data_IF_845132305815
#
_entry.id   IF_845132305815
#
_cell.length_a   1.000
_cell.length_b   1.000
_cell.length_c   1.000
_cell.angle_alpha   90.00
_cell.angle_beta   90.00
_cell.angle_gamma   90.00
#
_symmetry.space_group_name_H-M   'P 1'
#
loop_
_entity.id
_entity.type
_entity.pdbx_description
1 polymer ?
#
# COMPACT_ATOMS: atom_id res chain seq x y z
N UNK A 1 -1.23 -48.44 7.06
CA UNK A 1 -1.32 -47.68 6.02
C UNK A 1 -1.35 -45.58 6.37
N UNK A 2 -0.31 -45.32 6.75
CA UNK A 2 -0.71 -43.93 6.94
C UNK A 2 -1.36 -43.18 6.28
N UNK A 3 -2.02 -42.39 5.95
CA UNK A 3 -2.51 -41.49 5.12
C UNK A 3 -1.95 -40.28 6.08
N UNK A 4 -0.95 -39.91 5.28
CA UNK A 4 -0.18 -37.94 5.93
C UNK A 4 -1.48 -37.26 5.39
N UNK A 5 -2.44 -37.31 5.90
CA UNK A 5 -3.32 -36.14 5.35
C UNK A 5 -2.23 -34.63 4.90
N UNK A 6 -2.40 -34.04 3.93
CA UNK A 6 -2.04 -32.84 3.46
C UNK A 6 -2.66 -31.86 4.29
N UNK A 7 -1.62 -31.11 5.63
CA UNK A 7 -2.11 -29.91 5.83
C UNK A 7 -2.92 -29.01 5.45
N UNK A 8 -4.38 -29.06 6.13
CA UNK A 8 -5.28 -28.14 5.47
C UNK A 8 -4.72 -26.50 5.09
N UNK A 9 -4.88 -26.16 4.15
CA UNK A 9 -4.27 -24.49 3.76
C UNK A 9 -4.66 -23.75 4.95
N UNK A 10 -3.93 -23.07 5.50
CA UNK A 10 -4.37 -21.88 6.37
C UNK A 10 -5.15 -21.23 5.84
N UNK A 11 -6.44 -20.70 6.74
CA UNK A 11 -7.27 -19.60 5.39
C UNK A 11 -7.65 -18.49 7.05
N UNK A 12 -7.95 -17.57 6.39
CA UNK A 12 -8.29 -16.09 7.41
C UNK A 12 -9.89 -16.24 7.38
N UNK A 13 -10.16 -16.22 9.00
CA UNK A 13 -11.44 -15.93 9.69
C UNK A 13 -12.46 -15.17 8.69
N UNK A 14 -13.98 -15.42 8.51
CA UNK A 14 -14.43 -14.21 7.50
C UNK A 14 -15.80 -14.07 8.30
N UNK A 15 -16.03 -14.55 9.55
CA UNK A 15 -17.33 -14.44 10.41
C UNK A 15 -17.56 -12.94 10.40
N UNK A 16 -16.72 -11.98 10.22
CA UNK A 16 -16.70 -11.01 10.36
C UNK A 16 -17.60 -9.93 8.80
N UNK A 17 -17.49 -10.66 8.14
CA UNK A 17 -18.41 -10.40 7.14
C UNK A 17 -19.90 -10.89 7.03
N UNK A 18 -20.48 -11.10 8.01
CA UNK A 18 -22.04 -11.25 8.34
C UNK A 18 -22.51 -10.21 9.16
N UNK A 19 -21.53 -8.84 9.43
CA UNK A 19 -22.03 -7.99 10.28
C UNK A 19 -23.05 -7.17 9.31
N UNK A 20 -23.60 -6.30 9.82
CA UNK A 20 -24.67 -5.64 8.49
C UNK A 20 -24.22 -4.20 7.88
N UNK A 21 -22.47 -4.19 8.44
CA UNK A 21 -21.70 -3.23 7.44
C UNK A 21 -20.97 -3.88 5.99
N UNK A 22 -21.36 -5.02 5.63
CA UNK A 22 -20.44 -5.91 4.49
C UNK A 22 -21.80 -6.05 3.60
N UNK A 23 -22.06 -5.76 2.13
CA UNK A 23 -22.61 -5.96 1.31
C UNK A 23 -22.53 -7.70 0.32
N UNK A 24 -23.22 -8.00 -0.60
CA UNK A 24 -23.08 -9.32 -0.81
C UNK A 24 -21.76 -9.04 -1.90
N UNK A 25 -21.68 -7.76 -2.59
CA UNK A 25 -20.24 -7.85 -3.37
C UNK A 25 -18.83 -8.03 -2.45
N UNK A 26 -19.33 -7.72 -1.34
CA UNK A 26 -17.99 -7.45 -0.22
C UNK A 26 -17.48 -9.14 0.24
N UNK A 27 -18.71 -10.05 0.34
CA UNK A 27 -18.96 -10.75 0.79
C UNK A 27 -17.80 -12.04 -0.62
N UNK A 28 -18.65 -11.58 -1.88
CA UNK A 28 -18.09 -12.37 -3.27
C UNK A 28 -16.46 -11.95 -3.20
N UNK A 29 -15.97 -10.46 -3.22
CA UNK A 29 -14.86 -10.05 -3.29
C UNK A 29 -13.85 -10.90 -2.56
N UNK A 30 -14.46 -11.15 -0.76
CA UNK A 30 -13.19 -12.23 -0.23
C UNK A 30 -13.10 -13.57 -0.53
N UNK A 31 -14.15 -14.22 -0.64
CA UNK A 31 -14.10 -15.89 -1.55
C UNK A 31 -13.42 -15.42 -2.78
N UNK A 32 -13.46 -15.17 -3.49
CA UNK A 32 -12.24 -14.81 -4.88
C UNK A 32 -11.27 -14.56 -4.95
N UNK A 33 -11.04 -13.81 -3.46
CA UNK A 33 -9.85 -13.25 -3.41
C UNK A 33 -8.94 -14.18 -2.83
N UNK A 34 -9.14 -14.53 -1.47
CA UNK A 34 -9.27 -15.95 -1.00
C UNK A 34 -8.68 -16.87 -1.82
N UNK A 35 -9.59 -17.57 -2.62
CA UNK A 35 -9.01 -18.65 -3.93
C UNK A 35 -8.33 -18.61 -4.48
N UNK A 36 -8.38 -17.12 -5.38
CA UNK A 36 -7.00 -16.61 -5.88
C UNK A 36 -5.65 -16.69 -5.66
N UNK A 37 -5.21 -15.87 -4.50
CA UNK A 37 -4.24 -15.88 -3.73
C UNK A 37 -3.92 -16.87 -3.30
N UNK A 38 -4.72 -17.92 -2.76
CA UNK A 38 -4.13 -19.47 -2.24
C UNK A 38 -3.29 -20.12 -3.14
N UNK A 39 -3.29 -19.87 -4.52
CA UNK A 39 -2.82 -20.08 -5.47
C UNK A 39 -1.45 -19.54 -6.00
N UNK A 40 -1.38 -18.20 -5.42
CA UNK A 40 -0.12 -17.48 -5.88
C UNK A 40 1.53 -18.30 -5.13
N UNK A 41 2.43 -17.76 -5.79
CA UNK A 41 3.76 -18.36 -5.21
C UNK A 41 4.20 -17.41 -5.76
N UNK A 42 5.21 -16.42 -5.08
CA UNK A 42 6.04 -15.63 -5.62
C UNK A 42 7.38 -15.66 -4.55
N UNK A 43 8.87 -16.28 -5.55
CA UNK A 43 10.07 -15.90 -4.34
C UNK A 43 10.06 -14.34 -4.19
N UNK A 44 10.08 -14.07 -2.91
CA UNK A 44 10.31 -13.09 -1.89
C UNK A 44 11.68 -12.75 -1.95
N UNK A 45 12.81 -13.11 -2.42
CA UNK A 45 14.10 -13.32 -2.00
C UNK A 45 14.89 -12.10 -2.66
N UNK A 46 14.04 -11.15 -3.89
CA UNK A 46 14.36 -10.27 -4.18
C UNK A 46 13.21 -9.29 -3.93
N UNK A 47 13.19 -8.62 -3.47
CA UNK A 47 11.73 -7.75 -2.28
C UNK A 47 10.94 -6.87 -3.73
N UNK A 48 12.30 -6.50 -4.47
CA UNK A 48 12.13 -5.39 -5.59
C UNK A 48 10.89 -6.17 -6.98
N UNK A 49 12.13 -7.24 -7.63
CA UNK A 49 11.40 -8.18 -8.40
C UNK A 49 10.21 -8.63 -7.80
N UNK A 50 10.07 -9.30 -6.59
CA UNK A 50 8.53 -9.69 -6.19
C UNK A 50 7.68 -8.85 -6.13
N UNK A 51 7.83 -7.69 -5.50
CA UNK A 51 6.71 -6.73 -5.73
C UNK A 51 6.26 -6.36 -7.37
N UNK A 52 7.29 -6.27 -8.10
CA UNK A 52 7.08 -6.00 -9.50
C UNK A 52 5.57 -7.06 -10.63
N UNK A 53 6.38 -8.05 -9.62
CA UNK A 53 5.49 -9.62 -9.93
C UNK A 53 4.05 -9.30 -9.25
N UNK A 54 4.27 -9.22 -8.41
CA UNK A 54 3.00 -8.88 -7.28
C UNK A 54 1.57 -8.01 -8.06
N UNK A 55 2.45 -6.25 -8.53
CA UNK A 55 1.84 -5.67 -9.39
C UNK A 55 1.12 -6.30 -10.41
N UNK A 56 2.22 -6.84 -11.38
CA UNK A 56 1.53 -7.61 -12.38
C UNK A 56 0.92 -8.73 -12.38
N UNK A 57 0.82 -9.40 -11.67
CA UNK A 57 -0.20 -10.80 -11.40
C UNK A 57 -1.39 -10.19 -10.62
N UNK A 58 -1.76 -9.11 -9.65
CA UNK A 58 -2.67 -8.38 -9.14
C UNK A 58 -3.88 -7.56 -10.12
N UNK A 59 -2.53 -6.76 -11.51
CA UNK A 59 -3.18 -6.70 -12.26
C UNK A 59 -3.96 -7.12 -13.45
N UNK A 60 -3.40 -8.31 -13.92
CA UNK A 60 -3.72 -9.16 -14.75
C UNK A 60 -5.02 -10.15 -13.92
N UNK A 61 -4.63 -10.20 -13.00
CA UNK A 61 -6.48 -10.85 -12.24
C UNK A 61 -7.13 -9.88 -11.83
N UNK A 62 -7.38 -8.41 -12.29
CA UNK A 62 -8.10 -7.59 -11.90
C UNK A 62 -7.87 -6.80 -10.55
N UNK A 63 -7.61 -7.07 -9.26
CA UNK A 63 -7.45 -7.07 -8.37
C UNK A 63 -6.64 -5.55 -8.28
N UNK A 64 -6.11 -4.73 -8.84
CA UNK A 64 -5.67 -3.25 -8.59
C UNK A 64 -7.05 -2.37 -9.28
N UNK A 65 -8.10 -2.78 -10.02
CA UNK A 65 -9.39 -2.09 -10.43
C UNK A 65 -10.05 -1.94 -8.89
N UNK A 66 -9.79 -2.30 -7.75
CA UNK A 66 -10.79 -1.37 -6.48
C UNK A 66 -9.48 -0.70 -6.14
N UNK A 67 -8.54 0.17 -6.70
CA UNK A 67 -7.51 0.95 -6.37
C UNK A 67 -8.18 2.48 -6.75
N UNK A 68 -8.57 2.04 -7.92
CA UNK A 68 -9.36 3.14 -9.11
C UNK A 68 -10.89 3.08 -9.49
N UNK A 69 -11.45 4.65 -9.62
CA UNK A 69 -12.75 4.79 -9.99
C UNK A 69 -13.07 3.68 -11.05
N UNK A 70 -14.28 3.13 -11.60
CA UNK A 70 -14.79 2.60 -12.92
C UNK A 70 -14.78 3.77 -14.01
N UNK A 71 -15.07 4.72 -13.98
CA UNK A 71 -14.43 5.95 -15.52
C UNK A 71 -13.01 5.66 -15.80
N UNK A 72 -11.75 5.15 -15.44
CA UNK A 72 -11.00 5.22 -15.42
C UNK A 72 -10.74 3.26 -15.17
N UNK A 73 -11.62 2.41 -15.43
CA UNK A 73 -11.11 1.14 -15.60
C UNK A 73 -11.72 0.57 -14.39
N UNK A 74 -11.47 1.24 -13.32
CA UNK A 74 -11.70 0.67 -11.80
C UNK A 74 -12.91 -0.55 -11.76
N UNK A 75 -13.25 -0.88 -10.30
CA UNK A 75 -14.58 -1.65 -10.19
C UNK A 75 -15.65 -1.27 -9.99
N UNK A 76 -15.59 -0.10 -9.17
CA UNK A 76 -16.83 0.67 -7.93
C UNK A 76 -16.93 2.19 -9.29
N UNK A 77 -17.64 2.89 -8.87
CA UNK A 77 -17.74 4.26 -9.18
C UNK A 77 -16.90 5.11 -8.26
N UNK A 78 -16.85 4.60 -7.41
CA UNK A 78 -16.28 5.93 -6.49
C UNK A 78 -14.95 4.47 -5.51
N UNK A 79 -13.79 4.73 -4.61
CA UNK A 79 -12.93 3.91 -3.91
C UNK A 79 -13.68 3.13 -2.56
N UNK A 80 -13.76 2.33 -2.04
CA UNK A 80 -14.38 1.54 -1.31
C UNK A 80 -13.96 1.40 0.16
N UNK A 81 -13.92 1.86 1.31
CA UNK A 81 -12.75 1.68 2.20
C UNK A 81 -13.24 0.44 2.85
N UNK A 82 -14.18 -0.47 2.87
CA UNK A 82 -14.79 -1.54 3.38
C UNK A 82 -14.08 -2.49 2.27
N UNK A 83 -13.96 -2.78 0.91
CA UNK A 83 -13.55 -3.41 0.15
C UNK A 83 -11.78 -3.23 0.62
N UNK A 84 -11.12 -2.94 0.26
CA UNK A 84 -9.76 -1.33 0.19
C UNK A 84 -9.35 -2.71 2.44
N UNK A 85 -9.93 -2.48 3.09
CA UNK A 85 -10.33 -3.26 4.56
C UNK A 85 -9.82 -5.20 3.73
N UNK A 86 -10.63 -5.82 3.52
CA UNK A 86 -11.10 -7.14 2.55
C UNK A 86 -10.18 -7.34 1.90
N UNK A 87 -9.25 -6.38 0.88
CA UNK A 87 -8.55 -6.99 0.26
C UNK A 87 -7.15 -7.22 0.52
N UNK A 88 -6.73 -5.91 1.74
CA UNK A 88 -5.51 -5.69 2.22
C UNK A 88 -5.23 -6.96 3.38
N UNK A 89 -6.92 -7.07 4.23
CA UNK A 89 -6.37 -8.17 5.47
C UNK A 89 -6.20 -9.27 4.38
N UNK A 90 -6.96 -9.97 3.63
CA UNK A 90 -6.68 -11.51 2.70
C UNK A 90 -5.29 -11.51 1.81
N UNK A 91 -5.06 -10.29 1.25
CA UNK A 91 -3.47 -10.67 1.13
C UNK A 91 -2.39 -10.73 1.96
N UNK A 92 -2.49 -9.86 3.11
CA UNK A 92 -1.91 -9.87 4.06
C UNK A 92 -1.72 -11.30 5.12
N UNK A 93 -2.65 -11.66 5.04
CA UNK A 93 -2.53 -12.76 5.47
C UNK A 93 -1.64 -14.09 4.91
N UNK A 94 -1.74 -14.09 3.49
CA UNK A 94 -0.94 -15.08 2.43
C UNK A 94 0.77 -14.46 2.34
N UNK A 95 0.74 -13.19 1.82
CA UNK A 95 1.77 -12.02 1.76
C UNK A 95 1.96 -10.74 2.24
N UNK A 96 2.51 -10.61 3.55
CA UNK A 96 3.05 -9.23 3.56
C UNK A 96 3.38 -8.51 2.07
N UNK A 97 3.85 -8.79 1.11
CA UNK A 97 4.66 -7.98 0.36
C UNK A 97 3.25 -7.80 -1.10
N UNK A 98 2.67 -9.31 -1.00
CA UNK A 98 1.48 -8.29 -2.14
C UNK A 98 0.55 -7.60 -1.29
N UNK A 99 -0.21 -7.52 -0.24
CA UNK A 99 -0.62 -6.58 0.81
C UNK A 99 0.20 -5.30 0.03
N UNK A 100 1.49 -5.03 0.18
CA UNK A 100 2.21 -4.13 -0.26
C UNK A 100 2.40 -3.63 -1.47
N UNK A 101 2.51 -4.34 -2.61
CA UNK A 101 1.92 -4.32 -4.07
C UNK A 101 0.72 -3.54 -3.97
N UNK A 102 -0.32 -4.02 -3.86
CA UNK A 102 -1.85 -3.55 -3.62
C UNK A 102 -1.80 -2.18 -3.21
N UNK A 103 -1.09 -1.82 -1.70
CA UNK A 103 -1.40 -0.97 -1.28
C UNK A 103 -1.28 0.51 -1.51
N UNK A 104 0.09 0.06 -2.41
CA UNK A 104 0.66 1.74 -2.82
C UNK A 104 0.60 1.89 -3.89
N UNK A 105 0.01 0.58 -4.76
CA UNK A 105 -1.11 1.17 -6.07
C UNK A 105 -2.40 2.44 -5.34
N UNK A 106 -2.60 1.73 -4.76
CA UNK A 106 -4.07 2.53 -4.18
C UNK A 106 -3.49 4.20 -3.79
N UNK A 107 -2.64 4.12 -2.41
CA UNK A 107 -2.26 4.82 -2.06
C UNK A 107 -1.43 5.89 -3.41
N UNK A 108 -0.86 5.52 -3.46
CA UNK A 108 0.23 6.84 -4.63
C UNK A 108 -0.64 7.12 -5.79
N UNK A 109 -2.12 6.33 -5.81
CA UNK A 109 -3.00 7.10 -6.84
C UNK A 109 -4.16 7.64 -6.38
N UNK A 110 -4.46 7.50 -5.20
CA UNK A 110 -5.55 8.13 -4.79
C UNK A 110 -5.69 9.57 -4.61
N UNK A 111 -4.70 10.51 -4.57
CA UNK A 111 -4.33 11.92 -5.00
C UNK A 111 -4.28 12.08 -5.94
N UNK A 112 -4.42 11.61 -7.32
CA UNK A 112 -5.07 11.58 -8.53
C UNK A 112 -6.22 11.71 -8.74
N UNK A 113 -7.13 10.30 -7.92
CA UNK A 113 -8.20 10.31 -8.09
C UNK A 113 -8.96 11.41 -7.28
N UNK A 114 -8.52 11.64 -6.28
CA UNK A 114 -9.04 12.71 -5.28
C UNK A 114 -9.09 14.06 -6.00
N UNK A 115 -8.20 14.72 -7.04
CA UNK A 115 -7.58 16.65 -7.09
C UNK A 115 -7.19 16.06 -8.57
N UNK A 116 -6.58 15.06 -9.63
CA UNK A 116 -6.07 15.05 -10.80
C UNK A 116 -7.17 15.90 -12.11
N UNK A 117 -6.69 16.40 -12.49
CA UNK A 117 -7.68 16.98 -13.84
C UNK A 117 -8.00 15.37 -14.83
N UNK A 118 -8.83 16.12 -15.12
CA UNK A 118 -9.21 14.65 -16.22
C UNK A 118 -8.40 14.11 -17.02
N UNK A 119 -7.64 15.15 -17.72
CA UNK A 119 -5.62 14.81 -18.55
C UNK A 119 -5.01 13.50 -17.42
N UNK A 120 -4.94 14.23 -16.75
CA UNK A 120 -4.25 13.37 -15.16
C UNK A 120 -4.56 11.81 -15.07
N UNK A 121 -5.82 12.15 -14.87
CA UNK A 121 -6.36 11.15 -14.63
C UNK A 121 -6.49 10.05 -15.39
N UNK A 122 -6.75 10.44 -16.62
CA UNK A 122 -6.77 9.64 -17.78
C UNK A 122 -5.58 8.86 -18.33
N UNK A 123 -4.37 9.75 -17.60
CA UNK A 123 -3.05 9.22 -18.10
C UNK A 123 -2.55 8.14 -17.35
N UNK A 124 -2.78 8.14 -16.02
CA UNK A 124 -2.05 7.40 -14.60
C UNK A 124 -3.42 6.44 -14.33
N UNK A 125 -4.61 6.53 -14.16
CA UNK A 125 -5.11 5.93 -13.13
C UNK A 125 -5.42 4.38 -14.21
N UNK A 126 -5.96 4.18 -15.35
CA UNK A 126 -5.93 3.57 -16.15
C UNK A 126 -5.01 1.88 -16.14
N UNK A 127 -3.95 3.05 -15.99
CA UNK A 127 -2.14 1.87 -16.11
C UNK A 127 -2.31 1.53 -14.88
N UNK A 128 -2.39 2.33 -13.60
CA UNK A 128 -2.42 1.26 -12.07
C UNK A 128 -3.22 0.72 -12.12
N UNK A 129 -4.60 0.53 -12.63
CA UNK A 129 -5.57 -0.43 -12.60
C UNK A 129 -5.46 -1.63 -12.95
N UNK A 130 -4.42 -1.72 -14.20
CA UNK A 130 -3.99 -2.74 -15.33
C UNK A 130 -2.63 -3.30 -14.81
N UNK A 131 -2.25 -2.49 -13.55
CA UNK A 131 -0.77 -2.94 -12.99
C UNK A 131 0.27 -2.87 -14.04
N UNK A 132 0.36 -1.76 -14.72
CA UNK A 132 1.24 -1.48 -16.16
C UNK A 132 2.02 -0.31 -15.69
N UNK A 133 1.28 0.58 -14.37
CA UNK A 133 2.18 1.55 -13.88
C UNK A 133 2.72 1.39 -12.38
N UNK A 134 3.79 1.04 -12.05
CA UNK A 134 4.02 1.21 -10.40
C UNK A 134 3.89 2.80 -9.58
N UNK A 135 3.11 3.18 -9.04
CA UNK A 135 2.74 4.51 -8.03
C UNK A 135 3.04 4.13 -6.23
N UNK A 136 3.63 5.43 -6.30
CA UNK A 136 4.32 5.64 -5.23
C UNK A 136 3.83 7.34 -4.45
N UNK A 137 3.66 7.02 -3.11
CA UNK A 137 3.51 8.72 -2.48
C UNK A 137 4.70 9.20 -1.80
N UNK A 138 5.21 10.48 -2.14
CA UNK A 138 6.21 10.52 -1.49
C UNK A 138 5.92 11.81 -0.54
N UNK A 139 5.73 11.38 0.42
CA UNK A 139 5.58 12.79 1.40
C UNK A 139 6.51 12.82 3.08
N UNK A 140 6.78 11.74 3.32
CA UNK A 140 7.82 11.76 4.41
C UNK A 140 9.48 12.76 4.19
N UNK A 141 10.55 13.46 5.00
CA UNK A 141 11.46 13.52 4.54
C UNK A 141 12.06 13.29 5.93
N UNK A 142 13.42 13.44 6.36
CA UNK A 142 14.68 13.19 7.14
C UNK A 142 13.97 13.61 8.67
N UNK A 143 13.33 15.29 8.55
CA UNK A 143 13.25 15.88 9.46
C UNK A 143 11.55 16.20 9.52
N UNK A 144 11.34 15.46 8.99
CA UNK A 144 9.44 15.57 8.64
C UNK A 144 8.72 14.60 8.19
N UNK A 145 8.54 13.35 9.49
CA UNK A 145 7.62 12.32 9.06
C UNK A 145 6.43 12.49 10.09
N UNK A 146 6.81 12.52 11.65
CA UNK A 146 4.79 12.68 11.98
C UNK A 146 4.51 14.35 11.60
N UNK A 147 5.50 14.89 11.91
CA UNK A 147 5.22 16.09 11.45
C UNK A 147 5.44 16.92 10.06
N UNK A 148 4.38 16.25 8.88
CA UNK A 148 5.07 16.20 8.00
C UNK A 148 4.21 17.90 7.20
N UNK A 149 4.20 18.20 7.99
CA UNK A 149 3.65 20.04 7.69
C UNK A 149 5.61 20.85 7.79
N UNK A 150 6.22 20.21 8.34
CA UNK A 150 7.19 20.95 8.85
C UNK A 150 8.54 20.19 7.44
N UNK A 151 7.96 20.08 6.66
CA UNK A 151 8.77 19.63 5.67
C UNK A 151 9.22 20.77 4.80
N UNK A 152 10.47 20.26 4.26
CA UNK A 152 11.41 21.15 4.19
C UNK A 152 11.78 21.12 2.22
N UNK A 153 11.23 19.84 1.65
CA UNK A 153 11.40 19.63 -0.05
C UNK A 153 10.60 21.09 -0.38
N UNK A 154 11.06 21.82 -1.29
CA UNK A 154 10.40 22.47 -1.95
C UNK A 154 10.02 22.92 -3.26
N UNK A 155 9.17 23.40 -3.93
CA UNK A 155 8.74 23.74 -5.41
C UNK A 155 8.45 25.44 -5.24
N UNK A 156 9.50 25.36 -6.56
CA UNK A 156 9.44 27.27 -7.03
C UNK A 156 8.84 26.99 -8.32
N UNK A 157 7.74 28.13 -8.32
CA UNK A 157 7.41 28.17 -9.86
C UNK A 157 8.44 29.37 -10.80
N UNK A 158 8.29 28.73 -11.94
CA UNK A 158 8.95 28.93 -12.98
C UNK A 158 8.54 29.35 -14.14
N UNK A 159 7.81 30.54 -14.65
CA UNK A 159 7.40 30.09 -15.73
C UNK A 159 5.90 29.61 -15.87
N UNK A 160 6.12 28.52 -16.58
CA UNK A 160 5.08 27.58 -16.59
C UNK A 160 5.60 26.00 -16.26
N UNK A 161 6.72 26.42 -15.65
CA UNK A 161 7.21 24.75 -15.19
C UNK A 161 7.50 25.32 -13.47
N UNK A 162 7.88 24.20 -12.15
CA UNK A 162 8.36 24.15 -11.41
C UNK A 162 9.53 23.41 -11.30
N UNK A 163 10.20 23.92 -10.42
CA UNK A 163 11.36 23.13 -9.82
C UNK A 163 11.37 22.90 -8.51
N UNK A 164 11.51 21.54 -8.14
CA UNK A 164 11.55 20.86 -7.16
C UNK A 164 13.49 21.04 -6.56
N UNK A 165 13.25 21.25 -5.18
CA UNK A 165 14.89 20.98 -4.31
C UNK A 165 14.21 20.16 -3.07
N UNK A 166 15.25 19.71 -2.59
CA UNK A 166 14.64 18.19 -1.67
C UNK A 166 15.12 17.11 -1.28
N UNK A 167 14.40 16.47 -0.23
CA UNK A 167 14.78 14.69 -0.41
C UNK A 167 13.55 14.20 0.35
N UNK A 168 13.16 13.01 -0.25
CA UNK A 168 12.04 12.32 0.61
C UNK A 168 12.44 10.92 0.94
N UNK A 169 12.39 10.53 2.04
CA UNK A 169 12.79 9.41 2.62
C UNK A 169 11.70 8.70 3.16
N UNK A 170 12.07 6.86 3.16
CA UNK A 170 10.97 6.06 3.66
C UNK A 170 9.60 5.96 2.92
N UNK A 171 10.23 6.31 0.85
CA UNK A 171 9.47 6.46 0.06
C UNK A 171 9.21 4.76 -0.43
N UNK A 172 7.93 4.04 0.00
CA UNK A 172 7.49 2.90 -0.65
C UNK A 172 7.58 3.32 -2.04
N UNK A 173 7.63 2.03 -2.87
CA UNK A 173 8.07 2.04 -4.03
C UNK A 173 9.35 3.09 -4.64
N UNK A 174 10.26 3.49 -4.07
CA UNK A 174 11.16 4.30 -4.32
C UNK A 174 11.91 3.39 -5.00
N UNK A 175 12.59 4.37 -6.13
CA UNK A 175 13.31 3.58 -7.08
C UNK A 175 13.15 2.16 -7.88
N UNK A 176 11.47 2.17 -7.70
CA UNK A 176 11.16 1.49 -8.56
C UNK A 176 9.54 1.98 -9.48
N UNK A 177 9.23 2.99 -8.55
CA UNK A 177 7.96 3.24 -9.54
C UNK A 177 7.97 4.15 -10.72
N UNK A 178 7.14 4.41 -11.29
CA UNK A 178 6.97 4.80 -12.58
C UNK A 178 6.41 6.33 -12.33
N UNK A 179 5.84 6.36 -11.37
CA UNK A 179 5.62 8.02 -10.97
C UNK A 179 5.65 7.77 -9.36
N UNK A 180 5.60 9.13 -9.20
CA UNK A 180 5.90 9.84 -7.19
C UNK A 180 4.59 10.74 -7.22
N UNK A 181 3.19 10.89 -6.56
CA UNK A 181 2.58 12.02 -6.08
C UNK A 181 3.51 12.72 -4.67
N UNK A 182 4.14 13.68 -5.32
CA UNK A 182 5.35 14.39 -4.08
C UNK A 182 4.81 15.52 -3.34
N UNK A 183 4.62 16.18 -2.25
CA UNK A 183 4.28 16.84 -1.58
C UNK A 183 5.35 17.83 -1.27
N UNK A 184 5.06 19.16 -1.79
CA UNK A 184 6.60 20.13 -1.55
C UNK A 184 5.94 21.60 -1.43
N UNK A 185 6.42 22.08 -0.59
CA UNK A 185 6.77 23.97 -0.30
C UNK A 185 6.55 24.56 -0.96
N UNK A 186 5.59 25.39 -1.31
CA UNK A 186 5.39 26.29 -1.93
C UNK A 186 5.53 27.32 -1.83
N UNK A 187 5.12 27.92 -0.48
CA UNK A 187 5.23 28.84 0.20
C UNK A 187 6.04 29.25 1.38
N UNK A 188 6.62 29.54 1.90
CA UNK A 188 7.81 28.98 2.92
C UNK A 188 7.26 29.33 4.51
N UNK A 189 6.31 30.86 4.67
CA UNK A 189 5.55 31.29 5.45
C UNK A 189 4.19 30.38 5.80
N UNK A 190 3.73 29.37 5.02
CA UNK A 190 2.33 29.05 5.01
C UNK A 190 2.31 27.78 6.11
N UNK A 191 2.85 27.31 6.84
CA UNK A 191 3.05 26.18 7.64
C UNK A 191 2.34 24.78 6.48
N UNK A 192 1.33 24.16 6.84
CA UNK A 192 0.51 23.42 6.42
C UNK A 192 -0.42 24.01 4.96
N UNK A 193 -0.39 25.39 5.27
CA UNK A 193 -1.28 25.72 3.94
C UNK A 193 -0.55 26.36 2.93
N UNK A 194 0.64 25.97 3.05
CA UNK A 194 2.18 26.29 1.65
C UNK A 194 2.91 25.21 1.41
N UNK A 195 1.43 24.00 1.12
CA UNK A 195 2.21 22.76 0.34
C UNK A 195 1.32 22.36 -0.65
N UNK A 196 1.85 22.21 -1.74
CA UNK A 196 0.81 21.66 -2.84
C UNK A 196 1.26 20.50 -3.12
N UNK A 197 1.34 19.93 -4.12
CA UNK A 197 1.20 17.80 -4.24
C UNK A 197 1.34 18.02 -6.29
N UNK A 198 2.45 17.43 -6.69
CA UNK A 198 2.76 17.02 -8.31
C UNK A 198 3.31 15.82 -8.29
N UNK A 199 2.76 15.24 -9.35
CA UNK A 199 2.64 14.32 -10.35
C UNK A 199 4.53 14.31 -10.81
N UNK A 200 5.25 13.22 -9.89
CA UNK A 200 6.56 13.40 -10.80
C UNK A 200 6.74 12.63 -11.26
N UNK A 201 7.24 11.97 -12.86
CA UNK A 201 7.58 10.75 -13.66
C UNK A 201 8.80 10.54 -13.02
N UNK A 202 9.36 9.07 -13.07
CA UNK A 202 10.26 8.63 -12.09
C UNK A 202 11.57 8.90 -12.97
N UNK A 203 11.66 8.96 -14.71
CA UNK A 203 12.51 9.46 -15.61
C UNK A 203 12.62 11.18 -15.59
N UNK A 204 12.03 11.69 -15.02
CA UNK A 204 12.60 12.80 -14.51
C UNK A 204 13.72 13.86 -14.51
N UNK A 205 14.66 14.43 -15.18
CA UNK A 205 15.93 14.93 -15.05
C UNK A 205 15.96 15.90 -13.39
N UNK A 206 17.00 15.46 -12.72
CA UNK A 206 17.24 16.02 -11.61
C UNK A 206 16.47 14.98 -10.33
N UNK A 207 15.36 13.85 -10.32
CA UNK A 207 15.21 13.06 -9.85
C UNK A 207 16.59 11.85 -9.24
N UNK A 208 16.93 11.64 -7.92
CA UNK A 208 17.12 10.32 -7.93
C UNK A 208 16.58 9.85 -7.05
N UNK A 209 16.52 8.18 -7.12
CA UNK A 209 16.12 7.55 -6.07
C UNK A 209 16.57 5.82 -5.86
N UNK A 210 18.14 6.02 -6.15
CA UNK A 210 19.04 5.34 -6.46
C UNK A 210 19.20 4.63 -4.77
N UNK A 211 19.09 5.65 -3.87
CA UNK A 211 19.26 5.43 -2.73
C UNK A 211 18.10 4.46 -1.74
N UNK A 212 18.59 3.13 -1.82
CA UNK A 212 17.82 1.92 -1.29
C UNK A 212 17.50 1.74 -0.12
N UNK A 213 16.54 1.61 0.68
CA UNK A 213 16.44 2.03 2.15
C UNK A 213 16.08 -0.06 2.46
N UNK A 214 17.05 -0.50 3.55
CA UNK A 214 16.89 -1.97 3.63
C UNK A 214 16.19 -2.25 5.00
N UNK A 215 15.26 -2.75 5.48
CA UNK A 215 14.65 -3.08 6.72
C UNK A 215 14.27 -4.74 6.68
N UNK A 216 14.21 -5.14 7.78
CA UNK A 216 13.50 -6.34 8.40
C UNK A 216 12.42 -7.00 7.37
N UNK A 217 11.56 -7.08 7.16
CA UNK A 217 10.40 -7.22 6.07
C UNK A 217 10.50 -6.71 4.83
N UNK A 218 10.54 -8.03 3.97
CA UNK A 218 10.45 -7.51 2.50
C UNK A 218 9.69 -6.30 1.85
N UNK A 219 10.28 -5.24 1.26
CA UNK A 219 9.58 -4.00 1.47
C UNK A 219 10.20 -2.74 0.82
N UNK A 220 10.57 -2.95 -0.27
CA UNK A 220 10.96 -2.23 -1.70
C UNK A 220 10.36 -0.83 -0.72
N UNK A 221 11.96 0.26 -0.32
CA UNK A 221 11.74 1.35 -0.17
C UNK A 221 13.40 2.25 -0.68
N UNK A 222 13.19 3.31 -0.97
CA UNK A 222 14.15 4.16 -0.91
C UNK A 222 13.80 5.74 -0.15
N UNK A 223 15.75 6.61 -0.43
CA UNK A 223 15.37 7.86 -0.65
C UNK A 223 15.26 8.62 -2.02
N UNK A 224 14.17 9.42 -1.84
CA UNK A 224 14.49 10.17 -3.31
C UNK A 224 14.77 11.66 -2.90
N UNK A 225 15.88 12.10 -4.28
CA UNK A 225 16.69 13.56 -3.93
C UNK A 225 15.88 14.02 -5.33
N UNK A 226 15.87 15.53 -4.88
CA UNK A 226 15.19 16.16 -5.80
C UNK A 226 16.30 17.49 -5.89
N UNK A 227 17.13 17.70 -7.26
CA UNK A 227 18.11 18.91 -7.36
C UNK A 227 17.84 19.22 -8.50
N UNK A 228 17.35 20.71 -8.54
CA UNK A 228 16.75 21.18 -10.05
C UNK A 228 15.86 20.87 -10.80
N UNK A 229 15.06 20.03 -9.96
CA UNK A 229 14.08 19.17 -10.79
C UNK A 229 12.74 19.39 -11.10
N UNK A 230 12.85 19.70 -12.53
CA UNK A 230 12.04 20.60 -13.24
C UNK A 230 10.61 19.40 -13.49
N UNK A 231 9.75 20.16 -13.32
CA UNK A 231 8.44 19.71 -14.03
C UNK A 231 7.60 20.46 -14.57
N UNK A 232 6.64 20.32 -15.63
CA UNK A 232 6.13 20.54 -16.47
C UNK A 232 4.73 21.67 -15.70
N UNK A 233 4.45 22.76 -15.97
CA UNK A 233 2.77 23.30 -15.17
C UNK A 233 1.73 22.68 -14.57
N UNK A 234 1.73 21.40 -15.76
CA UNK A 234 0.87 20.47 -15.15
C UNK A 234 0.69 19.49 -14.76
N UNK A 235 2.40 19.16 -14.47
CA UNK A 235 2.58 18.44 -13.39
C UNK A 235 2.11 18.64 -11.93
N UNK A 236 1.61 19.93 -11.21
CA UNK A 236 0.82 20.24 -10.33
C UNK A 236 -0.84 19.62 -10.65
N UNK A 237 -0.87 19.17 -9.05
CA UNK A 237 -2.10 18.18 -9.02
C UNK A 237 -3.04 18.88 -7.73
N UNK A 238 -4.06 19.01 -8.40
CA UNK A 238 -4.71 20.08 -7.38
C UNK A 238 -4.50 21.12 -7.43
N UNK A 239 -5.06 22.11 -6.95
CA UNK A 239 -4.59 23.52 -6.29
C UNK A 239 -2.87 23.84 -5.76
N UNK A 240 -2.87 24.72 -5.94
CA UNK A 240 -1.29 25.67 -5.08
C UNK A 240 -1.91 25.78 -3.62
N UNK A 241 -1.18 25.50 -3.02
CA UNK A 241 -0.87 25.41 -1.63
C UNK A 241 -2.29 24.84 -1.04
N UNK A 242 -2.73 23.60 -1.97
CA UNK A 242 -3.56 22.47 -1.42
C UNK A 242 -3.42 21.47 -0.93
N UNK A 243 -1.81 21.02 -1.20
CA UNK A 243 -0.91 19.53 -0.88
C UNK A 243 -1.80 18.76 -0.01
N UNK A 244 -1.29 19.78 1.80
CA UNK A 244 -1.23 18.90 2.61
C UNK A 244 -3.06 18.31 2.76
N UNK A 245 -3.79 19.53 2.73
CA UNK A 245 -5.15 19.01 2.45
C UNK A 245 -5.38 17.78 1.72
N UNK A 246 -4.68 17.67 0.90
CA UNK A 246 -4.73 16.67 -0.40
C UNK A 246 -4.31 15.29 0.31
N UNK A 247 -3.25 15.50 0.72
CA UNK A 247 -2.56 13.96 1.24
C UNK A 247 -3.26 13.43 2.62
N UNK A 248 -4.11 14.12 4.04
CA UNK A 248 -4.31 13.88 4.36
C UNK A 248 -5.96 13.44 4.32
N UNK A 249 -6.27 13.84 2.97
CA UNK A 249 -7.82 13.05 2.30
C UNK A 249 -7.40 12.00 1.68
N UNK A 250 -6.04 11.70 1.11
CA UNK A 250 -5.74 10.56 0.54
C UNK A 250 -5.48 9.55 2.02
N UNK A 251 -4.87 10.01 2.98
CA UNK A 251 -4.85 9.12 3.66
C UNK A 251 -5.79 8.81 4.58
N UNK A 252 -6.73 9.34 4.81
CA UNK A 252 -8.01 9.39 5.48
C UNK A 252 -8.93 8.01 4.72
N UNK A 253 -8.65 7.96 3.78
CA UNK A 253 -8.96 6.45 2.76
C UNK A 253 -8.44 5.35 3.04
N UNK A 254 -7.29 5.62 3.59
CA UNK A 254 -6.56 4.58 3.13
C UNK A 254 -5.65 3.65 5.03
N UNK A 255 -6.10 4.74 6.08
CA UNK A 255 -5.62 4.77 7.48
C UNK A 255 -6.35 3.18 7.86
N UNK A 256 -7.81 2.78 7.45
CA UNK A 256 -8.46 1.77 8.13
C UNK A 256 -7.65 0.31 6.96
N UNK A 257 -7.73 0.89 5.93
CA UNK A 257 -7.14 -0.72 5.81
C UNK A 257 -5.34 -0.51 5.62
N UNK A 258 -4.87 -0.26 6.46
CA UNK A 258 -3.63 -0.62 7.65
C UNK A 258 -3.96 -1.21 8.11
N UNK A 259 -4.70 -0.53 9.27
CA UNK A 259 -5.56 -2.21 10.44
C UNK A 259 -5.57 -3.14 9.94
N UNK A 260 -6.31 -3.40 9.21
CA UNK A 260 -6.51 -4.54 8.24
C UNK A 260 -5.73 -5.51 8.10
N UNK A 261 -4.80 -4.85 6.90
CA UNK A 261 -3.43 -5.69 6.37
C UNK A 261 -2.56 -6.11 8.46
N UNK A 262 -2.34 -5.08 8.93
CA UNK A 262 -2.00 -5.72 10.37
C UNK A 262 -2.94 -7.01 11.19
N UNK A 263 -3.69 -6.53 10.87
CA UNK A 263 -4.98 -7.88 11.56
C UNK A 263 -4.58 -9.19 10.72
N UNK A 264 -4.92 -8.85 9.16
CA UNK A 264 -4.13 -10.28 8.35
C UNK A 264 -2.91 -10.76 8.45
N UNK A 265 -2.06 -10.27 8.81
CA UNK A 265 -0.41 -10.83 9.57
C UNK A 265 -1.02 -11.14 10.72
N UNK A 266 -1.24 -10.43 11.44
CA UNK A 266 -1.39 -11.38 12.94
C UNK A 266 -2.72 -12.54 12.99
N UNK A 267 -3.39 -12.46 12.41
CA UNK A 267 -4.24 -13.74 12.10
C UNK A 267 -3.16 -14.92 11.58
N UNK A 268 -2.32 -14.68 10.19
CA UNK A 268 -1.39 -16.04 9.83
C UNK A 268 -0.42 -16.08 10.98
N UNK A 269 0.08 -15.17 11.63
CA UNK A 269 1.25 -15.27 13.06
C UNK A 269 -0.17 -16.54 13.96
N UNK A 270 -1.07 -15.63 14.28
CA UNK A 270 -1.79 -16.70 15.38
C UNK A 270 -2.20 -18.49 14.18
N UNK A 271 -2.30 -18.51 13.72
CA UNK A 271 -2.61 -19.75 12.91
C UNK A 271 -1.47 -20.39 12.64
N UNK A 272 -0.50 -19.98 12.38
CA UNK A 272 1.32 -20.80 12.21
C UNK A 272 1.47 -21.34 13.97
N UNK A 273 1.30 -20.10 14.70
CA UNK A 273 1.25 -20.49 16.19
C UNK A 273 0.18 -21.74 16.38
N UNK A 274 -0.53 -21.82 16.21
CA UNK A 274 -1.63 -22.90 16.58
C UNK A 274 -1.04 -24.68 15.74
N UNK A 275 -1.15 -24.36 14.48
CA UNK A 275 -0.87 -25.53 13.85
C UNK A 275 0.78 -26.11 14.22
N UNK A 276 1.21 -24.79 14.76
CA UNK A 276 3.03 -25.51 15.26
C UNK A 276 2.70 -25.83 16.59
N UNK A 277 1.62 -25.66 17.48
CA UNK A 277 1.36 -26.04 18.69
C UNK A 277 0.65 -27.34 19.43
N UNK A 278 0.12 -27.65 17.93
CA UNK A 278 -0.69 -28.72 17.79
C UNK A 278 -0.12 -30.00 17.45
N UNK A 279 1.46 -29.86 16.76
CA UNK A 279 2.36 -30.83 15.80
C UNK A 279 3.07 -31.10 17.20
N UNK A 280 3.64 -30.17 17.47
CA UNK A 280 5.27 -30.21 18.45
C UNK A 280 4.71 -31.03 19.50
N UNK A 281 5.85 -31.75 19.79
CA UNK A 281 5.44 -33.08 21.03
C UNK A 281 6.66 -32.74 21.54
N UNK A 282 6.60 -32.96 23.08
CA UNK A 282 7.48 -32.68 24.35
C UNK A 282 6.51 -33.26 25.65
N UNK A 283 7.82 -33.82 26.24
CA UNK A 283 7.03 -34.40 27.59
C UNK A 283 5.77 -35.62 27.43
N UNK A 284 5.89 -36.02 26.12
CA UNK A 284 4.86 -37.30 25.79
C UNK A 284 3.43 -36.47 25.47
N UNK A 285 3.20 -35.14 25.08
CA UNK A 285 1.82 -34.92 24.96
C UNK A 285 2.45 -33.38 24.29
N UNK A 286 1.58 -32.70 23.26
CA UNK A 286 1.88 -31.65 22.12
C UNK A 286 1.97 -30.36 23.08
N UNK A 287 2.49 -29.42 22.17
CA UNK A 287 2.61 -28.09 22.92
C UNK A 287 1.39 -27.35 23.69
N UNK A 288 0.50 -27.78 22.72
CA UNK A 288 -1.22 -27.55 22.90
C UNK A 288 -1.26 -27.97 24.08
N UNK A 289 -1.22 -28.76 24.69
CA UNK A 289 -1.51 -29.78 25.54
C UNK A 289 -1.15 -28.66 27.17
N UNK A 290 -0.15 -28.06 26.92
CA UNK A 290 0.48 -27.28 28.25
C UNK A 290 -0.73 -26.17 28.55
N UNK A 291 -0.64 -25.52 29.68
CA UNK A 291 -1.79 -24.60 30.06
C UNK A 291 -0.83 -23.35 29.83
N UNK A 292 0.16 -23.21 29.38
CA UNK A 292 0.67 -21.81 29.30
C UNK A 292 1.15 -21.42 28.04
N UNK A 293 0.82 -22.48 27.19
CA UNK A 293 0.37 -22.22 25.72
C UNK A 293 -1.14 -22.08 25.10
N UNK A 294 -2.05 -22.62 26.48
CA UNK A 294 -3.25 -22.36 25.84
C UNK A 294 -3.81 -20.58 26.29
N UNK A 295 -2.96 -20.29 27.34
CA UNK A 295 -2.87 -19.17 27.94
C UNK A 295 -2.41 -18.05 27.01
N UNK A 296 -1.20 -18.25 26.45
CA UNK A 296 -0.60 -17.23 25.41
C UNK A 296 -1.63 -17.45 23.79
N UNK A 297 -2.34 -18.56 23.42
CA UNK A 297 -2.78 -18.09 22.62
C UNK A 297 -4.51 -17.99 22.71
N UNK A 298 -4.80 -17.38 24.13
CA UNK A 298 -5.95 -17.25 24.46
C UNK A 298 -5.94 -15.66 24.39
N UNK A 299 -4.50 -15.27 25.31
CA UNK A 299 -3.90 -13.40 24.88
C UNK A 299 -3.95 -12.82 23.61
N UNK A 300 -2.93 -13.92 22.90
CA UNK A 300 -2.97 -13.23 21.41
C UNK A 300 -4.49 -13.15 20.82
N UNK A 301 -5.49 -14.35 21.21
CA UNK A 301 -6.40 -14.29 20.20
C UNK A 301 -7.82 -13.15 21.02
N UNK A 302 -7.48 -12.37 22.21
CA UNK A 302 -8.56 -11.34 22.91
C UNK A 302 -7.74 -10.10 22.39
N UNK A 303 -6.66 -9.59 21.70
CA UNK A 303 -6.03 -8.24 21.60
C UNK A 303 -6.30 -8.16 19.90
#
# INVERSE_FOLDING_TARGET
MNTTTAPTALQPAQDHLDLPFFDDHHRRLATELQAWVATQQVDERDDRAACREWVRRLGDAGWLRWCVPAEHGGQLPRLDSRALVILRETLAFHSPLADFAFAMQGLGSGAITLAGTPQQQRSYLPAVARGQKIAAFALSEPEAGSDVAAMGTSATPHADAWELNGSKTWISNGGMADFYVTFARTRADGGARGISAFIVDADRPGLDASEHLQVMAPHPLATLRFERCRLPGDALLGEVDGGFKLAMQTLDIFRPSVAAAALGMARRAMAEAVAHAKTRRMFGQTLADFQLTQVRLGEMSAL
#
